data_IF_047670288062
#
_entry.id   IF_047670288062
#
_cell.length_a   1.000
_cell.length_b   1.000
_cell.length_c   1.000
_cell.angle_alpha   90.00
_cell.angle_beta   90.00
_cell.angle_gamma   90.00
#
_symmetry.space_group_name_H-M   'P 1'
#
loop_
_entity.id
_entity.type
_entity.pdbx_description
1 polymer ?
#
# COMPACT_ATOMS: atom_id res chain seq x y z
N UNK A 1 32.32 -5.85 -7.89
CA UNK A 1 31.60 -4.58 -7.85
C UNK A 1 30.23 -5.12 -7.84
N UNK A 2 29.79 -4.24 -6.20
CA UNK A 2 28.23 -4.18 -5.62
C UNK A 2 28.00 -5.54 -5.67
N UNK A 3 27.12 -5.92 -4.59
CA UNK A 3 26.98 -5.73 -3.32
C UNK A 3 25.96 -7.32 -2.95
N UNK A 4 26.53 -8.39 -1.72
CA UNK A 4 25.89 -8.03 -0.35
C UNK A 4 24.79 -8.16 -0.70
N UNK A 5 24.12 -9.40 0.55
CA UNK A 5 22.78 -9.31 0.81
C UNK A 5 21.62 -9.00 -0.35
N UNK A 6 20.69 -9.86 0.57
CA UNK A 6 19.99 -10.54 1.49
C UNK A 6 18.48 -11.68 0.98
N UNK A 7 18.57 -12.88 1.86
CA UNK A 7 17.45 -13.66 2.31
C UNK A 7 15.73 -12.97 1.35
N UNK A 8 16.31 -14.48 1.64
CA UNK A 8 14.58 -15.25 0.80
C UNK A 8 13.23 -14.94 1.99
N UNK A 9 13.03 -13.82 2.10
CA UNK A 9 11.23 -13.85 2.73
C UNK A 9 10.69 -14.34 2.13
N UNK A 10 9.96 -15.14 2.90
CA UNK A 10 8.80 -15.58 2.59
C UNK A 10 7.74 -14.41 1.91
N UNK A 11 6.97 -14.28 0.95
CA UNK A 11 6.15 -13.27 0.42
C UNK A 11 5.17 -12.08 1.84
N UNK A 12 5.84 -11.76 2.28
CA UNK A 12 5.28 -10.66 3.13
C UNK A 12 4.19 -9.75 2.44
N UNK A 13 2.86 -10.41 2.73
CA UNK A 13 1.71 -10.02 1.82
C UNK A 13 1.83 -8.26 2.37
N UNK A 14 2.29 -7.26 1.81
CA UNK A 14 2.43 -6.09 1.67
C UNK A 14 0.82 -5.62 1.31
N UNK A 15 0.08 -4.73 2.25
CA UNK A 15 -1.34 -4.33 1.94
C UNK A 15 -0.77 -3.06 1.98
N UNK A 16 -1.54 -2.57 0.59
CA UNK A 16 -1.82 -0.82 0.65
C UNK A 16 -2.97 -0.60 0.43
N UNK A 17 -3.04 0.55 1.91
CA UNK A 17 -4.35 1.07 2.52
C UNK A 17 -4.42 2.50 1.88
N UNK A 18 -5.37 3.00 0.72
CA UNK A 18 -5.87 4.21 0.61
C UNK A 18 -6.68 4.59 1.35
N UNK A 19 -6.13 5.99 2.35
CA UNK A 19 -6.87 6.64 3.17
C UNK A 19 -7.34 8.03 2.33
N UNK A 20 -7.07 8.49 1.49
CA UNK A 20 -6.89 9.42 0.55
C UNK A 20 -7.01 9.33 -0.72
N UNK A 21 -7.81 9.85 -1.85
CA UNK A 21 -7.24 9.25 -3.52
C UNK A 21 -9.22 9.17 -3.79
N UNK A 22 -9.23 8.70 -5.19
CA UNK A 22 -10.23 8.36 -5.79
C UNK A 22 -11.43 7.32 -5.74
N UNK A 23 -11.04 6.05 -4.82
CA UNK A 23 -11.67 5.24 -4.23
C UNK A 23 -10.77 5.05 -3.10
N UNK A 24 -11.03 5.07 -1.75
CA UNK A 24 -10.95 4.63 -0.64
C UNK A 24 -10.81 3.43 -0.89
N UNK A 25 -9.38 2.63 -0.03
CA UNK A 25 -9.81 0.90 -0.02
C UNK A 25 -8.41 0.43 0.22
N UNK A 26 -8.37 -1.30 0.46
CA UNK A 26 -7.21 -2.03 0.62
C UNK A 26 -6.92 -2.74 -0.38
N UNK A 27 -6.05 -2.38 -1.03
CA UNK A 27 -5.36 -2.76 -2.39
C UNK A 27 -3.65 -3.98 -1.90
N UNK A 28 -4.08 -4.82 -2.65
CA UNK A 28 -2.65 -5.85 -2.38
C UNK A 28 -1.53 -5.33 -3.54
N UNK A 29 -1.83 -4.33 -4.48
CA UNK A 29 -0.75 -3.79 -5.73
C UNK A 29 -0.25 -2.54 -5.27
N UNK A 30 0.69 -2.38 -5.57
CA UNK A 30 0.85 -0.59 -5.85
C UNK A 30 0.76 -0.28 -6.65
N UNK A 31 0.60 -0.92 -7.56
CA UNK A 31 -0.26 -0.29 -9.18
C UNK A 31 -1.38 0.32 -8.64
N UNK A 32 -2.56 -0.32 -8.82
CA UNK A 32 -3.92 0.13 -7.99
C UNK A 32 -3.98 1.28 -6.98
N UNK A 33 -2.79 1.35 -5.73
CA UNK A 33 -2.66 2.20 -5.26
C UNK A 33 -2.45 3.74 -5.99
N UNK A 34 -1.27 3.47 -6.81
CA UNK A 34 -0.75 4.65 -7.77
C UNK A 34 -2.04 5.15 -8.21
N UNK A 35 -2.42 4.41 -8.97
CA UNK A 35 -3.72 5.36 -10.27
C UNK A 35 -4.50 5.74 -9.17
N UNK A 36 -5.20 5.22 -7.95
CA UNK A 36 -5.83 5.87 -7.56
C UNK A 36 -5.35 7.27 -6.19
N UNK A 37 -4.34 7.15 -6.47
CA UNK A 37 -3.43 8.51 -5.52
C UNK A 37 -2.83 9.50 -6.95
N UNK A 38 -2.64 8.93 -7.95
CA UNK A 38 -1.73 10.07 -8.81
C UNK A 38 -2.49 11.09 -9.09
N UNK A 39 -3.88 11.33 -9.48
CA UNK A 39 -4.66 12.59 -9.42
C UNK A 39 -5.27 13.32 -8.53
N UNK A 40 -5.23 12.82 -7.08
CA UNK A 40 -5.92 13.17 -5.53
C UNK A 40 -4.73 14.04 -4.96
N UNK A 41 -5.16 15.03 -4.87
CA UNK A 41 -4.42 16.65 -4.27
C UNK A 41 -3.93 16.05 -2.60
N UNK A 42 -3.43 15.51 -2.69
CA UNK A 42 -3.36 15.29 -0.87
C UNK A 42 -3.47 13.53 -0.30
N UNK A 43 -3.42 12.89 -1.23
CA UNK A 43 -3.48 11.35 -1.71
C UNK A 43 -2.84 10.90 -0.26
N UNK A 44 -3.34 10.27 -0.06
CA UNK A 44 -2.15 9.21 1.20
C UNK A 44 -2.81 7.86 1.24
N UNK A 45 -1.42 6.96 0.84
CA UNK A 45 -1.39 5.66 1.27
C UNK A 45 -0.83 4.64 2.41
N UNK A 46 -1.08 4.14 3.05
CA UNK A 46 -0.18 3.49 4.22
C UNK A 46 0.09 2.07 4.04
N UNK A 47 1.58 1.32 3.64
CA UNK A 47 1.40 0.45 3.61
C UNK A 47 1.46 -0.73 5.44
N UNK A 48 1.05 -1.62 5.35
CA UNK A 48 0.44 -2.15 6.31
C UNK A 48 0.76 -3.16 6.35
N UNK A 49 1.17 -4.41 7.27
CA UNK A 49 1.61 -6.04 7.25
C UNK A 49 0.12 -6.27 7.24
N UNK A 50 -0.52 -6.11 7.95
CA UNK A 50 -1.94 -6.95 8.38
C UNK A 50 -3.14 -5.98 7.69
N UNK A 51 -4.56 -6.52 7.12
CA UNK A 51 -5.41 -5.90 6.90
C UNK A 51 -6.16 -5.49 7.96
N UNK A 52 -5.86 -6.11 9.04
CA UNK A 52 -6.81 -5.52 10.68
C UNK A 52 -6.04 -4.44 11.33
N UNK A 53 -5.28 -3.91 10.91
CA UNK A 53 -4.42 -3.08 11.59
C UNK A 53 -4.94 -1.68 10.68
N UNK A 54 -5.56 -1.60 8.89
CA UNK A 54 -5.52 -0.96 8.22
C UNK A 54 -7.04 0.07 9.39
N UNK A 55 -6.82 1.02 9.61
CA UNK A 55 -8.20 1.95 9.73
C UNK A 55 -8.77 1.64 9.08
N UNK A 56 -10.46 1.77 9.35
CA UNK A 56 -11.60 1.54 8.48
C UNK A 56 -11.65 2.79 7.20
N UNK A 57 -11.21 2.62 6.13
CA UNK A 57 -11.44 3.84 5.33
C UNK A 57 -12.33 3.79 4.16
N UNK A 58 -13.45 3.12 5.40
CA UNK A 58 -14.79 2.91 4.47
C UNK A 58 -15.48 4.38 5.61
N UNK A 59 -15.54 5.90 5.09
CA UNK A 59 -15.99 6.86 5.16
C UNK A 59 -16.61 7.60 3.76
#
# INVERSE_FOLDING_TARGET
>A
MSSSGTQKDAPVQKYYAVRAGVKPGVYLTWAECQEQTAGFRGASCACAKYKQYIPNVLT
#
